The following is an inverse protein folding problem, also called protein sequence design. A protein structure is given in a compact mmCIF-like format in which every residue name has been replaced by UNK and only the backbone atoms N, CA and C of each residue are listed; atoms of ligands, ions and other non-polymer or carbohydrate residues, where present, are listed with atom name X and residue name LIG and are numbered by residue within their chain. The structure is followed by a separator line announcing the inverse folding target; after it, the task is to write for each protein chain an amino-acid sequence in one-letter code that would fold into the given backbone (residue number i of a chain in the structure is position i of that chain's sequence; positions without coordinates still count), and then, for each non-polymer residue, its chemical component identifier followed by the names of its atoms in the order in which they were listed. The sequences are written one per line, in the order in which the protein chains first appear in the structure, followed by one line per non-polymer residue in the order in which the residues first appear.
data_IF_273668904131
#
_entry.id   IF_273668904131
#
_cell.length_a   1.000
_cell.length_b   1.000
_cell.length_c   1.000
_cell.angle_alpha   90.00
_cell.angle_beta   90.00
_cell.angle_gamma   90.00
#
_symmetry.space_group_name_H-M   'P 1'
#
loop_
_entity.id
_entity.type
_entity.pdbx_description
1 polymer ?
#
# COMPACT_ATOMS: atom_id res chain seq x y z
N UNK A 1 -44.03 -0.65 19.73
CA UNK A 1 -44.13 -0.69 18.31
C UNK A 1 -44.12 -1.58 17.73
N UNK A 2 -44.15 -2.99 17.20
CA UNK A 2 -43.63 -3.58 16.39
C UNK A 2 -42.85 -3.32 15.29
N UNK A 3 -41.84 -3.57 14.93
CA UNK A 3 -40.31 -3.53 13.83
C UNK A 3 -41.01 -3.83 13.01
N UNK A 4 -41.11 -3.27 11.38
CA UNK A 4 -41.65 -3.89 10.45
C UNK A 4 -40.26 -4.07 10.10
N UNK A 5 -39.71 -5.64 10.48
CA UNK A 5 -38.56 -6.56 10.23
C UNK A 5 -40.08 -7.77 9.91
N UNK A 6 -40.32 -7.84 8.93
CA UNK A 6 -41.23 -9.18 8.49
C UNK A 6 -41.94 -9.14 7.19
N UNK A 7 -40.90 -9.22 5.92
CA UNK A 7 -41.62 -9.89 5.21
C UNK A 7 -39.95 -9.68 4.12
N UNK A 8 -38.57 -10.10 4.41
CA UNK A 8 -38.15 -10.48 4.09
C UNK A 8 -37.47 -11.77 3.49
N UNK A 9 -38.09 -12.10 2.62
CA UNK A 9 -37.57 -13.57 1.55
C UNK A 9 -38.54 -13.01 -0.12
N UNK A 10 -37.72 -13.59 -0.86
CA UNK A 10 -37.83 -13.57 -2.45
C UNK A 10 -37.89 -12.79 -3.25
N UNK A 11 -36.93 -12.45 -3.93
CA UNK A 11 -37.01 -12.16 -5.51
C UNK A 11 -35.78 -11.31 -6.14
N UNK A 12 -35.25 -11.95 -7.36
CA UNK A 12 -33.82 -11.23 -7.48
C UNK A 12 -33.85 -9.89 -8.29
N UNK A 13 -34.48 -9.13 -7.53
CA UNK A 13 -34.34 -7.69 -8.52
C UNK A 13 -33.70 -6.80 -7.92
N UNK A 14 -32.65 -5.86 -8.11
CA UNK A 14 -32.01 -4.62 -7.18
C UNK A 14 -33.42 -4.05 -6.45
N UNK A 15 -32.81 -4.03 -5.09
CA UNK A 15 -33.09 -3.01 -3.78
C UNK A 15 -33.26 -1.76 -4.43
N UNK A 16 -34.44 -0.45 -3.64
CA UNK A 16 -33.91 0.79 -3.32
C UNK A 16 -32.77 1.06 -2.82
N UNK A 17 -32.55 -0.11 -1.57
CA UNK A 17 -31.47 0.14 -0.89
C UNK A 17 -29.65 -0.43 -1.23
N UNK A 18 -29.80 -1.08 -2.60
CA UNK A 18 -28.34 -0.93 -3.48
C UNK A 18 -28.22 0.40 -3.95
N UNK A 19 -29.26 0.92 -4.25
CA UNK A 19 -28.74 2.07 -5.67
C UNK A 19 -28.78 3.07 -4.00
N UNK A 20 -29.51 3.37 -2.95
CA UNK A 20 -28.97 4.17 -2.37
C UNK A 20 -27.52 3.61 -1.28
N UNK A 21 -27.33 2.49 -1.42
CA UNK A 21 -25.68 2.37 -0.50
C UNK A 21 -24.46 2.82 -2.22
N UNK A 22 -25.00 2.52 -3.56
CA UNK A 22 -23.97 3.01 -4.43
C UNK A 22 -23.84 4.20 -4.48
N UNK A 23 -24.99 5.08 -4.65
CA UNK A 23 -25.39 6.58 -4.48
C UNK A 23 -24.27 7.09 -3.07
N UNK A 24 -24.42 6.89 -2.04
CA UNK A 24 -23.72 7.79 -1.20
C UNK A 24 -22.46 7.11 -0.92
N UNK A 25 -21.83 5.62 -1.38
CA UNK A 25 -20.34 5.91 -1.45
C UNK A 25 -19.81 6.62 -3.01
N UNK A 26 -20.33 6.29 -3.61
CA UNK A 26 -19.88 7.47 -4.90
C UNK A 26 -19.68 9.08 -4.26
N UNK A 27 -20.58 9.27 -3.42
CA UNK A 27 -20.51 10.73 -3.24
C UNK A 27 -18.93 11.33 -2.06
N UNK A 28 -18.73 10.17 -1.26
CA UNK A 28 -18.48 10.41 -0.31
C UNK A 28 -16.57 10.01 -0.60
N UNK A 29 -16.64 8.99 -2.02
CA UNK A 29 -15.16 8.93 -2.83
C UNK A 29 -14.87 10.05 -3.42
N UNK A 30 -16.43 10.82 -4.28
CA UNK A 30 -16.24 12.17 -5.06
C UNK A 30 -15.24 13.22 -3.47
N UNK A 31 -15.82 13.32 -2.54
CA UNK A 31 -15.58 14.29 -1.34
C UNK A 31 -13.92 13.91 -1.38
N UNK A 32 -13.78 11.91 -1.23
CA UNK A 32 -11.94 12.02 -0.83
C UNK A 32 -10.95 12.44 -2.13
N UNK A 33 -11.68 13.45 -3.36
CA UNK A 33 -11.00 13.93 -4.19
C UNK A 33 -11.09 12.86 -5.61
N UNK A 34 -12.12 11.46 -5.47
CA UNK A 34 -11.98 10.81 -6.77
C UNK A 34 -13.56 11.31 -7.86
N UNK A 35 -13.14 12.48 -8.32
CA UNK A 35 -14.00 12.77 -9.92
C UNK A 35 -14.19 11.56 -10.87
N UNK A 36 -15.62 11.37 -10.97
CA UNK A 36 -15.98 11.01 -12.42
C UNK A 36 -15.95 9.51 -11.85
N UNK A 37 -16.60 8.99 -11.25
CA UNK A 37 -16.68 7.41 -10.68
C UNK A 37 -17.68 6.93 -11.09
N UNK A 38 -18.74 6.98 -11.53
CA UNK A 38 -19.01 5.93 -11.69
C UNK A 38 -20.74 6.60 -12.85
N UNK A 39 -21.06 6.41 -13.95
CA UNK A 39 -21.71 7.29 -14.97
C UNK A 39 -23.09 6.52 -14.93
N UNK A 40 -23.01 4.88 -14.65
CA UNK A 40 -23.98 3.89 -14.83
C UNK A 40 -23.71 2.85 -14.13
N UNK A 41 -25.07 2.15 -13.72
CA UNK A 41 -25.76 0.98 -12.82
C UNK A 41 -26.22 0.24 -13.61
N UNK A 42 -26.52 -0.64 -14.00
CA UNK A 42 -27.50 -1.55 -15.00
C UNK A 42 -27.60 -2.71 -13.95
N UNK A 43 -28.75 -3.08 -13.65
CA UNK A 43 -29.08 -4.85 -13.01
C UNK A 43 -29.74 -5.62 -14.00
N UNK A 44 -29.10 -6.64 -14.30
CA UNK A 44 -29.22 -7.82 -14.91
C UNK A 44 -29.68 -9.31 -14.40
N UNK A 45 -29.96 -10.10 -15.37
CA UNK A 45 -29.98 -11.51 -14.29
C UNK A 45 -29.07 -11.97 -14.29
N UNK A 46 -28.38 -12.54 -13.00
CA UNK A 46 -27.77 -12.83 -12.30
C UNK A 46 -26.78 -11.64 -11.76
N UNK A 47 -27.22 -10.50 -11.05
CA UNK A 47 -26.66 -9.63 -10.81
C UNK A 47 -25.61 -8.86 -11.36
N UNK A 48 -25.66 -8.87 -13.02
CA UNK A 48 -24.52 -7.68 -13.92
C UNK A 48 -24.65 -6.86 -13.29
N UNK A 49 -23.39 -6.15 -12.88
CA UNK A 49 -23.16 -4.81 -12.38
C UNK A 49 -22.43 -4.01 -13.57
N UNK A 50 -22.60 -3.02 -14.56
CA UNK A 50 -21.87 -2.45 -15.51
C UNK A 50 -21.18 -1.37 -15.05
N UNK A 51 -20.30 -1.22 -14.55
CA UNK A 51 -19.88 0.01 -14.21
C UNK A 51 -18.70 1.24 -15.00
N UNK A 52 -18.94 2.26 -15.24
CA UNK A 52 -17.93 2.75 -16.41
C UNK A 52 -17.49 4.55 -15.52
N UNK A 53 -16.13 4.46 -15.51
CA UNK A 53 -15.36 5.01 -14.32
C UNK A 53 -14.02 4.74 -15.14
N UNK A 54 -13.04 6.10 -15.31
CA UNK A 54 -12.46 6.36 -16.04
C UNK A 54 -11.74 5.73 -17.29
N UNK A 55 -13.21 5.35 -17.74
CA UNK A 55 -13.06 4.87 -19.39
C UNK A 55 -12.92 3.16 -19.21
N UNK A 56 -13.25 2.69 -18.25
CA UNK A 56 -13.10 1.38 -17.55
C UNK A 56 -14.48 0.98 -17.00
N UNK A 57 -15.05 -0.77 -17.72
CA UNK A 57 -16.17 -1.07 -17.76
C UNK A 57 -15.68 -2.42 -16.56
N UNK A 58 -16.85 -2.50 -15.78
CA UNK A 58 -16.30 -3.89 -14.97
C UNK A 58 -17.87 -4.52 -15.04
N UNK A 59 -17.99 -5.91 -14.70
CA UNK A 59 -19.27 -6.94 -14.73
C UNK A 59 -18.96 -8.05 -13.58
N UNK A 60 -19.68 -7.54 -12.60
CA UNK A 60 -19.73 -8.69 -11.26
C UNK A 60 -20.89 -9.50 -11.69
N UNK A 61 -20.70 -10.83 -11.56
CA UNK A 61 -21.70 -11.35 -11.13
C UNK A 61 -21.52 -12.53 -9.65
N UNK A 62 -22.93 -12.60 -9.43
CA UNK A 62 -22.72 -12.69 -7.91
C UNK A 62 -23.63 -14.12 -7.97
N UNK A 63 -23.33 -14.88 -6.84
CA UNK A 63 -23.75 -16.05 -6.86
C UNK A 63 -24.45 -16.40 -4.72
N UNK A 64 -24.90 -16.27 -3.97
CA UNK A 64 -25.73 -16.32 -2.90
C UNK A 64 -26.24 -17.70 -2.70
N UNK A 65 -26.62 -18.67 -3.92
CA UNK A 65 -27.33 -19.72 -3.89
C UNK A 65 -27.21 -20.54 -2.95
N UNK A 66 -26.00 -20.77 -2.08
CA UNK A 66 -25.58 -21.30 -1.07
C UNK A 66 -25.51 -20.62 0.40
N UNK A 67 -26.41 -20.62 1.28
CA UNK A 67 -26.37 -20.41 2.79
C UNK A 67 -25.15 -20.00 3.40
N UNK A 68 -24.07 -20.97 2.97
CA UNK A 68 -23.01 -21.13 3.89
C UNK A 68 -21.59 -19.89 3.22
N UNK A 69 -22.05 -19.77 1.68
CA UNK A 69 -20.56 -19.25 1.19
C UNK A 69 -21.57 -17.74 0.44
N UNK A 70 -20.46 -17.08 -0.16
CA UNK A 70 -21.00 -16.25 -0.62
C UNK A 70 -20.27 -16.00 -2.09
N UNK A 71 -20.41 -15.89 -3.28
CA UNK A 71 -19.19 -15.43 -4.66
C UNK A 71 -19.30 -14.92 -5.39
N UNK A 72 -18.17 -13.91 -5.55
CA UNK A 72 -18.46 -12.49 -6.68
C UNK A 72 -17.32 -12.77 -8.11
N UNK A 73 -17.98 -12.98 -9.29
CA UNK A 73 -16.86 -13.13 -10.38
C UNK A 73 -17.10 -11.98 -10.83
N UNK A 74 -15.48 -11.51 -10.75
CA UNK A 74 -15.10 -10.09 -11.66
C UNK A 74 -14.97 -10.11 -13.24
N UNK A 75 -15.81 -9.32 -14.29
CA UNK A 75 -14.87 -9.53 -15.41
C UNK A 75 -14.77 -7.89 -15.92
N UNK A 76 -13.69 -7.96 -17.33
CA UNK A 76 -13.69 -6.35 -17.36
C UNK A 76 -14.35 -6.34 -18.58
N UNK A 77 -14.38 -5.00 -19.27
CA UNK A 77 -14.96 -3.98 -20.17
C UNK A 77 -15.57 -5.29 -21.60
N UNK A 78 -14.02 -6.19 -21.43
CA UNK A 78 -13.79 -7.35 -22.63
C UNK A 78 -14.59 -8.84 -22.39
N UNK A 79 -14.87 -8.63 -21.17
CA UNK A 79 -15.66 -9.98 -20.86
C UNK A 79 -14.30 -10.91 -20.51
N UNK A 80 -13.07 -10.59 -20.14
CA UNK A 80 -11.95 -10.88 -19.32
C UNK A 80 -12.19 -11.55 -17.62
N UNK A 81 -12.35 -12.84 -17.32
CA UNK A 81 -11.92 -12.91 -15.99
C UNK A 81 -10.91 -11.83 -15.47
N UNK A 82 -11.20 -10.96 -14.59
CA UNK A 82 -10.42 -10.33 -13.70
C UNK A 82 -10.14 -11.28 -12.38
N UNK A 83 -10.90 -12.11 -11.84
CA UNK A 83 -10.49 -12.79 -10.27
C UNK A 83 -11.99 -12.92 -10.00
N UNK A 84 -12.04 -13.68 -8.89
CA UNK A 84 -13.41 -14.37 -8.12
C UNK A 84 -12.64 -13.87 -6.45
N UNK A 85 -13.83 -13.20 -5.82
CA UNK A 85 -14.57 -13.38 -4.27
C UNK A 85 -15.09 -14.41 -3.80
N UNK A 86 -14.32 -15.31 -2.71
CA UNK A 86 -15.35 -15.97 -1.77
C UNK A 86 -15.41 -16.24 -0.62
N UNK A 87 -16.39 -15.67 -0.34
CA UNK A 87 -16.37 -15.63 1.38
C UNK A 87 -17.23 -16.84 1.89
N UNK A 88 -16.54 -17.44 2.80
CA UNK A 88 -17.09 -18.63 3.61
C UNK A 88 -17.35 -18.34 5.10
N UNK A 89 -19.01 -18.13 4.92
CA UNK A 89 -19.62 -17.54 6.19
C UNK A 89 -19.36 -18.41 7.76
N UNK A 90 -19.19 -19.90 7.36
CA UNK A 90 -19.18 -20.61 8.63
C UNK A 90 -17.32 -20.50 9.06
N UNK A 91 -16.40 -20.29 8.34
CA UNK A 91 -14.99 -20.46 8.63
C UNK A 91 -14.55 -18.78 8.60
N UNK A 92 -15.48 -18.05 8.18
CA UNK A 92 -14.58 -16.77 8.79
C UNK A 92 -13.43 -16.25 7.76
N UNK A 93 -13.86 -16.51 7.03
CA UNK A 93 -12.88 -16.52 5.49
C UNK A 93 -13.39 -15.79 4.47
N UNK A 94 -12.61 -15.08 3.94
CA UNK A 94 -12.61 -14.94 2.27
C UNK A 94 -11.38 -15.50 1.78
N UNK A 95 -11.97 -15.89 0.35
CA UNK A 95 -10.71 -16.12 -0.73
C UNK A 95 -10.71 -15.35 -1.79
N UNK A 96 -9.54 -14.76 -2.20
CA UNK A 96 -9.47 -14.02 -3.67
C UNK A 96 -8.94 -14.60 -4.45
N UNK A 97 -8.95 -14.85 -5.31
CA UNK A 97 -8.16 -15.64 -6.98
C UNK A 97 -8.34 -15.00 -7.96
N UNK A 98 -7.13 -14.78 -8.66
CA UNK A 98 -6.68 -13.97 -9.63
C UNK A 98 -6.75 -14.85 -10.55
N UNK A 99 -6.26 -14.34 -12.05
CA UNK A 99 -6.10 -15.16 -12.99
C UNK A 99 -4.89 -16.04 -13.21
N UNK A 100 -4.23 -15.19 -12.63
CA UNK A 100 -2.69 -16.09 -12.78
C UNK A 100 -2.52 -17.13 -11.21
N UNK A 101 -4.13 -17.89 -11.37
CA UNK A 101 -3.78 -18.81 -9.85
C UNK A 101 -3.37 -18.36 -8.92
N UNK A 102 -2.82 -16.67 -8.79
CA UNK A 102 -2.97 -16.87 -6.98
C UNK A 102 -4.00 -16.57 -6.20
N UNK A 103 -3.78 -16.71 -5.39
CA UNK A 103 -4.75 -16.99 -4.33
C UNK A 103 -4.60 -16.54 -2.92
N UNK A 104 -5.23 -15.83 -2.39
CA UNK A 104 -4.96 -14.73 -0.83
C UNK A 104 -6.20 -15.46 -0.34
N UNK A 105 -5.81 -15.43 0.84
CA UNK A 105 -6.98 -15.74 2.08
C UNK A 105 -6.63 -14.88 3.48
N UNK A 106 -7.56 -14.19 3.93
CA UNK A 106 -7.67 -13.72 4.98
C UNK A 106 -8.97 -14.16 5.90
N UNK A 107 -8.47 -13.73 7.24
CA UNK A 107 -9.41 -14.10 8.31
C UNK A 107 -10.52 -12.81 8.50
N UNK A 108 -11.69 -12.87 8.66
CA UNK A 108 -12.54 -11.78 9.43
C UNK A 108 -13.01 -11.95 10.55
N UNK A 109 -13.51 -11.12 11.80
CA UNK A 109 -14.28 -11.60 12.70
C UNK A 109 -15.92 -12.06 11.79
N UNK A 110 -16.74 -12.85 12.42
CA UNK A 110 -18.18 -12.86 12.09
C UNK A 110 -18.60 -11.62 12.68
N UNK A 111 -18.24 -11.35 13.69
CA UNK A 111 -19.21 -9.98 14.48
C UNK A 111 -18.80 -8.77 13.31
N UNK A 112 -17.71 -9.01 12.77
CA UNK A 112 -17.14 -7.68 11.79
C UNK A 112 -18.04 -8.01 10.15
N UNK A 113 -18.82 -9.19 9.87
CA UNK A 113 -19.62 -9.06 8.37
C UNK A 113 -20.92 -9.18 9.01
N UNK A 114 -21.91 -8.24 8.70
CA UNK A 114 -23.19 -7.88 8.71
C UNK A 114 -23.54 -8.51 7.42
N UNK A 115 -24.13 -9.87 7.23
CA UNK A 115 -24.75 -10.74 6.37
C UNK A 115 -26.26 -9.69 5.86
N UNK A 116 -26.35 -9.05 6.59
CA UNK A 116 -28.25 -8.41 6.17
C UNK A 116 -27.40 -6.58 5.42
N UNK A 117 -26.21 -6.85 5.55
CA UNK A 117 -25.38 -5.33 4.54
C UNK A 117 -24.67 -5.83 3.43
N UNK A 118 -24.94 -7.11 2.47
CA UNK A 118 -24.47 -7.49 1.20
C UNK A 118 -24.19 -6.33 0.30
N UNK A 119 -25.48 -5.51 0.28
CA UNK A 119 -25.23 -4.40 -0.34
C UNK A 119 -24.46 -3.39 -0.30
N UNK A 120 -24.20 -3.27 0.67
CA UNK A 120 -22.64 -1.42 1.32
C UNK A 120 -21.74 -2.55 0.84
N UNK A 121 -21.27 -4.01 1.02
CA UNK A 121 -20.03 -4.49 0.38
C UNK A 121 -19.92 -4.60 -0.94
N UNK A 122 -20.73 -4.62 -1.11
CA UNK A 122 -20.90 -4.76 -3.04
C UNK A 122 -20.71 -3.15 -3.85
N UNK A 123 -21.34 -2.31 -2.91
CA UNK A 123 -21.07 -0.84 -3.47
C UNK A 123 -19.74 -0.50 -2.97
N UNK A 124 -19.07 -0.64 -2.42
CA UNK A 124 -17.89 -0.58 -2.01
C UNK A 124 -16.88 -1.35 -2.79
N UNK A 125 -16.97 -2.53 -2.57
CA UNK A 125 -16.43 -3.42 -3.88
C UNK A 125 -16.11 -2.61 -5.50
N UNK A 126 -17.16 -2.16 -6.15
CA UNK A 126 -17.34 -2.05 -7.03
C UNK A 126 -17.13 -0.18 -7.07
N UNK A 127 -17.23 0.91 -6.22
CA UNK A 127 -16.41 1.97 -6.29
C UNK A 127 -15.02 1.81 -6.05
N UNK A 128 -14.55 0.92 -5.32
CA UNK A 128 -13.23 0.88 -5.11
C UNK A 128 -12.11 0.24 -6.55
N UNK A 129 -13.10 -0.84 -7.35
CA UNK A 129 -12.66 -0.98 -8.37
C UNK A 129 -12.68 0.40 -9.70
N UNK A 130 -13.57 0.94 -9.60
CA UNK A 130 -13.96 1.76 -10.27
C UNK A 130 -12.49 3.13 -9.94
N UNK A 131 -12.15 3.36 -8.30
CA UNK A 131 -11.01 3.82 -8.41
C UNK A 131 -9.88 3.08 -8.76
N UNK A 132 -10.06 2.59 -9.83
CA UNK A 132 -8.21 1.78 -10.39
C UNK A 132 -7.70 0.91 -9.09
N UNK A 133 -8.62 0.67 -7.93
CA UNK A 133 -7.75 -0.47 -7.13
C UNK A 133 -7.60 -1.76 -7.37
N UNK A 134 -6.60 -2.58 -7.11
CA UNK A 134 -6.72 -4.08 -7.93
C UNK A 134 -7.65 -4.38 -7.14
N UNK A 135 -8.09 -5.72 -7.31
CA UNK A 135 -8.92 -6.89 -6.69
C UNK A 135 -9.01 -6.84 -5.56
N UNK A 136 -7.72 -7.06 -5.27
CA UNK A 136 -7.14 -7.50 -4.06
C UNK A 136 -7.25 -6.32 -2.86
N UNK A 137 -6.84 -5.30 -3.73
CA UNK A 137 -7.20 -4.06 -2.41
C UNK A 137 -8.52 -3.80 -2.26
N UNK A 138 -9.68 -4.06 -3.59
CA UNK A 138 -10.93 -3.70 -3.42
C UNK A 138 -11.39 -4.59 -2.56
N UNK A 139 -11.27 -5.59 -2.63
CA UNK A 139 -11.72 -6.30 -1.53
C UNK A 139 -11.51 -6.34 0.53
N UNK A 140 -10.11 -6.07 0.21
CA UNK A 140 -9.81 -5.28 1.71
C UNK A 140 -10.59 -3.80 1.80
N UNK A 141 -10.32 -3.00 1.26
CA UNK A 141 -11.51 -1.89 1.55
C UNK A 141 -12.87 -2.23 1.55
N UNK A 142 -13.38 -2.92 0.96
CA UNK A 142 -14.73 -3.23 1.16
C UNK A 142 -15.22 -3.70 2.22
N UNK A 143 -14.44 -4.78 2.76
CA UNK A 143 -14.24 -5.09 3.94
C UNK A 143 -14.44 -4.32 5.06
N UNK A 144 -13.01 -3.79 5.14
CA UNK A 144 -13.13 -2.39 6.21
C UNK A 144 -13.84 -1.40 6.15
N UNK A 145 -14.27 -0.76 4.86
CA UNK A 145 -15.79 0.07 4.66
C UNK A 145 -16.90 -0.01 5.56
N UNK A 146 -17.11 -1.66 5.93
CA UNK A 146 -18.39 -2.10 6.76
C UNK A 146 -18.43 -1.52 8.06
N UNK A 147 -17.36 -1.04 8.46
CA UNK A 147 -17.19 -0.51 10.16
C UNK A 147 -16.76 1.03 10.32
N UNK A 148 -17.20 1.91 9.01
CA UNK A 148 -16.78 3.18 8.70
C UNK A 148 -18.47 3.86 7.81
N UNK A 149 -18.40 4.97 8.49
CA UNK A 149 -19.57 5.65 7.68
C UNK A 149 -19.50 5.75 6.12
N UNK A 150 -20.40 5.60 5.04
CA UNK A 150 -20.43 5.54 3.95
C UNK A 150 -19.54 7.03 3.73
N UNK A 151 -19.60 8.05 4.31
CA UNK A 151 -19.03 9.63 3.73
C UNK A 151 -17.74 9.66 4.68
N UNK A 152 -16.93 8.22 4.83
CA UNK A 152 -15.53 8.18 5.39
C UNK A 152 -14.90 6.85 4.51
N UNK A 153 -13.77 7.39 4.53
CA UNK A 153 -12.83 6.26 4.21
C UNK A 153 -12.11 5.47 5.36
N UNK A 154 -11.65 3.77 4.90
CA UNK A 154 -11.66 3.15 5.96
C UNK A 154 -10.27 3.17 6.05
N UNK A 155 -9.54 3.84 7.33
CA UNK A 155 -7.94 3.84 7.96
C UNK A 155 -7.59 3.34 8.63
N UNK A 156 -8.63 2.94 9.25
CA UNK A 156 -7.94 1.62 10.89
C UNK A 156 -8.00 0.60 10.56
N UNK A 157 -6.31 0.31 10.43
CA UNK A 157 -5.97 -1.22 10.59
C UNK A 157 -6.89 -2.00 11.35
N UNK A 158 -7.98 -2.27 12.40
CA UNK A 158 -8.50 -3.16 12.98
C UNK A 158 -9.70 -3.29 12.33
N UNK A 159 -10.17 -3.05 11.12
CA UNK A 159 -10.78 -3.32 10.40
C UNK A 159 -11.03 -4.01 9.36
N UNK A 160 -9.34 -3.89 8.96
CA UNK A 160 -8.95 -4.48 7.69
C UNK A 160 -8.42 -5.70 8.27
N UNK A 161 -8.86 -7.03 6.76
CA UNK A 161 -8.57 -8.00 7.32
C UNK A 161 -7.46 -8.75 7.71
N UNK A 162 -7.27 -9.62 8.56
CA UNK A 162 -5.65 -10.45 8.53
C UNK A 162 -5.18 -11.00 7.53
N UNK A 163 -4.27 -11.07 7.02
CA UNK A 163 -3.76 -12.43 6.00
C UNK A 163 -3.16 -13.69 6.82
N UNK A 164 -3.76 -14.53 6.50
CA UNK A 164 -3.38 -16.11 6.71
C UNK A 164 -1.97 -15.96 5.47
N UNK A 165 -0.50 -15.74 6.26
CA UNK A 165 0.22 -16.80 6.18
C UNK A 165 0.58 -17.35 7.66
N UNK A 166 1.53 -18.14 7.71
CA UNK A 166 2.20 -18.84 8.70
C UNK A 166 2.97 -17.93 9.40
N UNK A 167 2.26 -17.77 11.21
CA UNK A 167 2.76 -16.75 11.96
C UNK A 167 4.30 -16.60 11.83
N UNK A 168 4.92 -15.62 10.58
CA UNK A 168 6.73 -15.49 10.96
C UNK A 168 7.31 -15.58 12.47
N UNK A 169 7.69 -16.15 12.85
CA UNK A 169 8.11 -15.98 14.23
C UNK A 169 9.52 -15.23 13.15
N UNK A 170 9.61 -13.70 13.40
CA UNK A 170 10.54 -12.91 13.02
C UNK A 170 10.79 -11.81 14.59
N UNK A 171 12.06 -11.95 14.57
CA UNK A 171 12.82 -11.32 15.30
C UNK A 171 12.60 -9.61 14.99
N UNK A 172 12.73 -9.02 16.34
CA UNK A 172 12.28 -7.14 16.21
C UNK A 172 13.58 -6.40 15.24
N UNK A 173 13.05 -5.93 13.92
CA UNK A 173 14.03 -5.50 13.46
C UNK A 173 14.41 -4.31 13.75
N UNK A 174 16.17 -4.11 13.44
CA UNK A 174 16.43 -2.41 13.85
C UNK A 174 15.54 -1.42 13.54
N UNK A 175 15.39 -0.74 13.85
CA UNK A 175 14.70 0.96 13.90
C UNK A 175 15.68 1.95 12.33
N UNK A 176 15.53 2.35 11.39
CA UNK A 176 16.21 3.07 10.66
C UNK A 176 15.69 4.93 11.06
N UNK A 177 16.51 5.52 10.23
CA UNK A 177 16.31 6.96 10.59
C UNK A 177 16.09 7.60 9.25
N UNK A 178 14.90 6.70 8.78
CA UNK A 178 13.95 6.80 7.86
C UNK A 178 12.90 8.44 7.76
N UNK A 179 13.58 9.61 7.79
CA UNK A 179 13.39 10.59 8.03
C UNK A 179 13.76 11.52 7.14
N UNK A 180 13.04 12.33 6.44
CA UNK A 180 13.37 13.84 5.77
C UNK A 180 13.71 13.31 4.14
N UNK A 181 14.88 13.59 3.52
CA UNK A 181 15.43 13.29 2.89
C UNK A 181 16.09 11.62 2.40
N UNK A 182 15.63 10.98 1.31
CA UNK A 182 16.28 9.45 0.97
C UNK A 182 16.43 9.70 -0.27
N UNK A 183 18.28 10.00 -0.63
CA UNK A 183 18.35 9.70 -1.81
C UNK A 183 18.80 8.12 -2.21
N UNK A 184 18.32 7.41 -2.94
CA UNK A 184 18.88 6.40 -3.99
C UNK A 184 19.68 6.47 -4.67
N UNK A 185 21.02 5.61 -4.76
CA UNK A 185 22.02 5.87 -6.28
C UNK A 185 22.47 4.77 -6.75
N UNK A 186 23.36 4.80 -7.59
CA UNK A 186 23.27 3.03 -8.21
C UNK A 186 25.24 3.20 -8.33
N UNK A 187 25.68 3.90 -7.49
CA UNK A 187 27.20 3.70 -7.21
C UNK A 187 27.91 4.16 -6.38
N UNK A 188 28.58 3.23 -5.76
CA UNK A 188 29.20 3.79 -4.23
C UNK A 188 30.28 4.73 -4.27
N UNK A 189 30.55 5.67 -5.31
CA UNK A 189 31.12 7.10 -5.76
C UNK A 189 29.80 8.53 -4.90
N UNK A 190 28.78 8.02 -4.90
CA UNK A 190 27.76 8.87 -4.76
C UNK A 190 27.41 8.36 -3.42
N UNK A 191 27.51 7.11 -2.84
CA UNK A 191 26.86 7.04 -1.35
C UNK A 191 28.25 7.51 -0.82
N UNK A 192 29.48 7.81 -1.22
CA UNK A 192 30.60 8.53 -0.24
C UNK A 192 30.19 9.90 -0.23
N UNK A 193 30.23 10.44 -1.34
CA UNK A 193 29.80 11.93 -1.76
C UNK A 193 28.51 12.48 -0.72
N UNK A 194 27.48 11.66 -1.18
CA UNK A 194 25.84 12.43 -0.30
C UNK A 194 26.07 11.86 1.22
N UNK A 195 26.83 10.67 1.62
CA UNK A 195 27.15 11.12 3.03
C UNK A 195 27.41 11.42 4.22
N UNK A 196 28.25 12.52 3.16
CA UNK A 196 28.56 13.57 3.86
C UNK A 196 27.88 15.26 3.71
N UNK A 197 26.93 14.51 3.39
CA UNK A 197 25.73 15.97 2.38
C UNK A 197 24.86 16.26 3.37
N UNK A 198 24.85 15.15 4.89
CA UNK A 198 24.06 15.28 6.17
C UNK A 198 22.47 14.80 5.51
N UNK A 199 22.40 13.56 5.09
CA UNK A 199 21.41 13.06 4.40
C UNK A 199 21.29 11.76 6.30
N UNK A 200 20.39 11.09 6.41
CA UNK A 200 20.32 10.48 7.72
C UNK A 200 20.09 8.67 7.00
N UNK A 201 19.76 8.43 5.76
CA UNK A 201 19.47 7.38 5.34
C UNK A 201 19.61 7.40 3.58
N UNK A 202 20.40 6.77 2.78
CA UNK A 202 20.96 6.42 1.61
C UNK A 202 20.58 5.07 1.32
N UNK A 203 20.35 4.99 0.17
CA UNK A 203 20.02 3.35 -0.55
C UNK A 203 21.27 3.28 -1.81
N UNK A 204 21.78 2.16 -2.19
CA UNK A 204 22.86 1.69 -2.81
C UNK A 204 21.85 1.00 -3.70
N UNK A 205 21.72 0.81 -5.10
CA UNK A 205 20.50 0.19 -5.67
C UNK A 205 21.18 0.22 -7.40
N UNK A 206 22.29 -1.33 -7.04
CA UNK A 206 22.83 -1.86 -8.66
C UNK A 206 21.80 -2.37 -9.10
N UNK A 207 21.88 -2.43 -10.76
CA UNK A 207 20.98 -3.44 -11.35
C UNK A 207 22.00 -4.25 -12.29
N UNK A 208 21.37 -5.02 -12.35
CA UNK A 208 21.90 -6.18 -13.76
C UNK A 208 23.42 -6.69 -13.63
N UNK A 209 23.79 -6.72 -12.44
CA UNK A 209 25.37 -6.97 -12.49
C UNK A 209 25.28 -8.71 -11.48
N UNK A 210 26.34 -8.75 -11.74
CA UNK A 210 26.91 -10.39 -10.90
C UNK A 210 27.48 -9.66 -9.56
N UNK A 211 27.26 -10.81 -8.77
CA UNK A 211 27.22 -10.28 -7.11
C UNK A 211 28.93 -10.16 -6.95
N UNK A 212 29.68 -10.81 -7.77
CA UNK A 212 31.03 -10.69 -7.83
C UNK A 212 31.88 -9.38 -8.35
N UNK A 213 30.52 -8.60 -9.02
CA UNK A 213 30.73 -6.86 -9.40
C UNK A 213 30.55 -6.48 -8.38
N UNK A 214 29.83 -6.48 -7.44
CA UNK A 214 28.93 -5.37 -7.02
C UNK A 214 29.74 -5.85 -4.86
N UNK A 215 30.01 -6.71 -4.98
CA UNK A 215 30.32 -7.03 -3.43
C UNK A 215 30.88 -5.72 -2.98
N UNK A 216 32.42 -5.66 -3.44
CA UNK A 216 32.92 -4.46 -2.82
C UNK A 216 32.43 -3.50 -2.80
N UNK A 217 31.64 -2.83 -4.23
CA UNK A 217 31.24 -1.74 -3.53
C UNK A 217 30.00 -1.46 -2.30
N UNK A 218 29.27 -2.85 -1.76
CA UNK A 218 28.23 -3.02 -1.28
C UNK A 218 29.11 -3.27 -0.10
N UNK A 219 30.31 -3.70 0.40
CA UNK A 219 31.36 -3.92 1.51
C UNK A 219 31.93 -2.49 1.74
N UNK A 220 32.11 -1.70 1.07
CA UNK A 220 32.50 0.06 0.89
C UNK A 220 31.16 0.77 1.55
N UNK A 221 29.65 0.29 0.59
CA UNK A 221 28.62 0.89 1.44
C UNK A 221 28.25 0.93 2.55
N UNK A 222 28.49 -0.04 3.47
CA UNK A 222 27.94 0.00 4.74
C UNK A 222 29.34 0.00 5.37
N UNK A 223 30.97 0.46 4.76
CA UNK A 223 31.85 0.79 5.58
C UNK A 223 31.56 2.01 5.73
N UNK A 224 30.76 3.21 4.86
CA UNK A 224 30.52 4.59 4.81
C UNK A 224 29.97 4.56 5.68
N UNK A 225 28.72 3.72 5.97
CA UNK A 225 27.34 4.18 7.17
C UNK A 225 27.42 3.76 7.87
N UNK A 226 29.04 3.08 8.71
CA UNK A 226 29.48 2.73 10.17
C UNK A 226 30.30 3.89 10.00
N UNK A 227 30.97 4.46 9.09
CA UNK A 227 32.03 5.59 9.61
C UNK A 227 31.20 7.02 9.78
N UNK A 228 30.05 7.28 9.07
CA UNK A 228 29.26 8.50 9.09
C UNK A 228 28.02 8.42 9.82
N UNK A 229 27.62 7.65 10.55
CA UNK A 229 26.31 7.29 11.30
C UNK A 229 24.99 7.06 10.11
N UNK A 230 25.08 7.32 8.81
CA UNK A 230 23.99 7.14 7.68
C UNK A 230 23.57 5.71 8.23
N UNK A 231 22.28 5.46 7.77
CA UNK A 231 21.67 4.04 7.65
C UNK A 231 21.75 4.46 6.30
N UNK A 232 22.84 2.94 5.64
CA UNK A 232 23.20 2.77 4.48
C UNK A 232 22.28 1.50 3.81
N UNK A 233 21.23 1.30 3.28
CA UNK A 233 20.49 0.62 2.56
C UNK A 233 21.10 -0.13 0.90
N UNK A 234 20.83 -2.07 1.36
CA UNK A 234 21.24 -2.08 0.10
C UNK A 234 19.96 -2.92 -0.26
N UNK A 235 19.89 -2.59 -1.87
CA UNK A 235 18.79 -2.85 -2.50
C UNK A 235 19.21 -4.23 -3.77
N UNK A 236 18.30 -5.36 -3.71
CA UNK A 236 18.69 -6.16 -5.00
C UNK A 236 19.72 -7.33 -4.47
N UNK A 237 21.07 -7.24 -3.48
CA UNK A 237 21.83 -7.74 -3.19
C UNK A 237 21.63 -8.06 -1.65
N UNK A 238 20.78 -7.89 -1.36
CA UNK A 238 20.61 -8.75 0.06
C UNK A 238 20.90 -9.36 0.70
N UNK A 239 21.70 -10.34 0.45
CA UNK A 239 22.64 -11.76 0.12
C UNK A 239 24.02 -11.49 1.15
N UNK A 240 24.21 -10.68 0.28
CA UNK A 240 25.50 -9.67 0.56
C UNK A 240 25.57 -8.72 1.43
N UNK A 241 24.55 -8.05 1.41
CA UNK A 241 24.34 -7.09 2.70
C UNK A 241 24.07 -8.17 3.95
N UNK A 242 23.54 -9.26 4.40
CA UNK A 242 23.46 -10.32 5.15
C UNK A 242 25.23 -10.50 5.74
N UNK A 243 25.96 -11.00 4.46
CA UNK A 243 27.15 -11.39 4.66
C UNK A 243 28.21 -10.67 5.57
N UNK A 244 27.88 -9.19 5.02
CA UNK A 244 28.66 -8.21 5.39
C UNK A 244 28.26 -7.44 5.99
N UNK A 245 26.98 -7.69 7.10
CA UNK A 245 26.27 -7.34 8.54
C UNK A 245 26.20 -5.65 7.99
N UNK A 246 25.19 -5.60 6.61
CA UNK A 246 24.73 -3.79 6.75
C UNK A 246 23.51 -3.84 7.64
N UNK A 247 23.32 -2.32 8.15
CA UNK A 247 22.51 -2.28 8.82
C UNK A 247 21.14 -2.60 8.52
N UNK A 248 21.07 -1.72 7.05
CA UNK A 248 19.30 -2.10 6.74
C UNK A 248 19.39 -2.86 4.96
N UNK A 249 18.18 -3.48 4.18
CA UNK A 249 18.12 -3.58 3.66
C UNK A 249 16.59 -3.46 3.08
N UNK A 250 16.56 -2.90 1.59
CA UNK A 250 15.49 -2.57 0.99
C UNK A 250 14.78 -4.40 -0.15
N UNK A 251 13.32 -4.49 0.45
CA UNK A 251 12.79 -5.55 -0.56
C UNK A 251 11.89 -5.32 -1.69
N UNK A 252 11.48 -5.50 -2.82
CA UNK A 252 10.76 -5.26 -3.60
C UNK A 252 9.25 -6.90 -3.47
N UNK A 253 8.54 -6.80 -3.96
CA UNK A 253 7.44 -7.53 -3.69
C UNK A 253 7.70 -9.08 -4.32
N UNK A 254 8.64 -9.33 -5.44
CA UNK A 254 8.94 -10.19 -6.21
C UNK A 254 10.02 -10.89 -5.18
N UNK A 255 11.15 -10.30 -4.24
CA UNK A 255 11.86 -10.61 -3.54
C UNK A 255 11.36 -11.26 -1.73
N UNK A 256 9.99 -10.39 -2.13
CA UNK A 256 9.62 -10.85 -0.72
C UNK A 256 8.86 -12.19 -0.27
N UNK A 257 7.78 -12.28 -2.27
CA UNK A 257 7.45 -13.75 -2.59
C UNK A 257 8.51 -14.79 -2.05
N UNK A 258 9.83 -14.53 -2.68
CA UNK A 258 10.99 -15.45 -2.50
C UNK A 258 11.76 -15.71 -1.36
N UNK A 259 11.54 -15.70 -0.29
CA UNK A 259 11.84 -15.29 1.17
C UNK A 259 11.21 -16.48 1.71
N UNK A 260 10.87 -17.64 1.03
CA UNK A 260 10.56 -18.70 1.72
C UNK A 260 11.92 -19.45 2.71
N UNK A 261 12.08 -19.52 3.55
CA UNK A 261 13.03 -20.20 4.39
C UNK A 261 14.45 -18.83 4.82
N UNK A 262 13.81 -17.91 4.46
CA UNK A 262 15.04 -16.85 3.94
C UNK A 262 15.98 -16.71 5.75
N UNK A 263 17.23 -16.32 5.90
CA UNK A 263 18.03 -15.86 6.96
C UNK A 263 17.92 -14.40 6.95
N UNK A 264 17.09 -13.92 6.56
CA UNK A 264 16.37 -12.67 6.84
C UNK A 264 15.53 -12.71 7.86
N UNK A 265 14.89 -13.97 8.08
CA UNK A 265 13.76 -14.08 8.93
C UNK A 265 14.11 -13.67 10.09
N UNK A 266 15.42 -14.83 10.70
CA UNK A 266 16.42 -14.26 11.91
C UNK A 266 17.01 -13.82 12.30
N UNK A 267 16.86 -12.59 11.31
CA UNK A 267 18.21 -11.36 11.71
C UNK A 267 17.48 -10.25 12.01
N UNK A 268 18.09 -9.67 12.63
CA UNK A 268 17.57 -8.20 13.50
C UNK A 268 18.04 -6.72 12.57
N UNK A 269 18.45 -7.32 10.90
CA UNK A 269 18.34 -6.34 9.69
C UNK A 269 17.29 -5.02 9.73
N UNK A 270 17.86 -3.75 9.82
CA UNK A 270 16.45 -3.47 9.29
C UNK A 270 15.69 -3.37 7.91
N UNK A 271 14.50 -3.53 7.74
CA UNK A 271 14.07 -4.13 6.17
C UNK A 271 12.70 -2.69 6.05
N UNK A 272 13.82 -2.33 4.75
CA UNK A 272 12.44 -1.11 3.79
C UNK A 272 11.44 -2.24 2.99
N UNK A 273 10.08 -1.70 2.81
CA UNK A 273 9.93 -2.91 1.77
C UNK A 273 8.98 -2.21 0.62
N UNK A 274 8.83 -1.90 -0.55
CA UNK A 274 8.13 -0.90 -1.37
C UNK A 274 6.73 -2.11 -1.31
N UNK A 275 5.96 -0.88 -1.35
CA UNK A 275 4.20 -1.24 -1.73
C UNK A 275 3.31 -0.70 -2.45
N UNK A 276 2.54 -1.18 -2.97
CA UNK A 276 1.70 0.01 -4.10
C UNK A 276 0.27 0.10 -3.96
N UNK A 277 0.13 -0.62 -2.89
CA UNK A 277 -1.45 -0.72 -2.33
C UNK A 277 -1.82 -1.19 -1.24
N UNK A 278 -2.65 -1.38 -0.61
CA UNK A 278 -3.27 -1.86 0.87
C UNK A 278 -2.91 -3.47 1.09
N UNK A 279 -3.10 -4.11 0.12
CA UNK A 279 -2.74 -5.68 0.27
C UNK A 279 -1.15 -5.91 0.32
N UNK A 280 -0.12 -5.36 -0.27
CA UNK A 280 1.05 -5.31 -0.06
C UNK A 280 1.39 -4.51 0.84
N UNK A 281 0.87 -3.24 1.31
CA UNK A 281 0.93 -2.64 2.75
C UNK A 281 0.86 -4.11 3.81
N UNK A 282 -0.35 -4.74 3.90
CA UNK A 282 -1.19 -5.56 5.22
C UNK A 282 0.21 -6.90 4.92
N UNK A 283 0.35 -7.22 3.93
CA UNK A 283 0.96 -8.18 3.21
C UNK A 283 2.63 -8.26 3.88
N UNK A 284 3.12 -6.91 3.80
CA UNK A 284 4.29 -6.34 4.32
C UNK A 284 4.52 -6.54 6.08
N UNK A 285 3.34 -6.23 6.56
CA UNK A 285 3.22 -6.39 8.04
C UNK A 285 3.76 -7.62 8.18
N UNK A 286 3.43 -8.61 8.23
CA UNK A 286 4.26 -9.72 8.42
C UNK A 286 5.37 -10.55 8.51
N UNK A 287 6.03 -9.13 7.91
CA UNK A 287 7.68 -9.09 8.10
C UNK A 287 8.03 -7.75 8.85
N UNK A 288 7.56 -7.25 9.71
CA UNK A 288 7.57 -6.50 10.61
C UNK A 288 8.70 -5.10 10.11
N UNK A 289 8.22 -4.49 8.76
CA UNK A 289 9.44 -3.76 8.06
C UNK A 289 10.03 -2.48 9.18
N UNK A 290 10.65 -1.80 8.89
CA UNK A 290 11.14 -0.99 9.43
C UNK A 290 10.80 0.25 9.45
N UNK A 291 10.44 0.38 7.82
CA UNK A 291 9.50 1.69 7.09
C UNK A 291 9.01 0.21 5.77
N UNK A 292 7.76 1.30 5.64
CA UNK A 292 7.30 0.72 4.21
C UNK A 292 7.46 2.30 3.46
N UNK A 293 7.65 1.77 1.84
CA UNK A 293 7.91 2.64 0.81
C UNK A 293 6.61 2.71 0.19
N UNK A 294 5.99 3.67 -0.55
CA UNK A 294 4.91 3.85 -1.87
C UNK A 294 5.13 4.65 -2.47
N UNK A 295 4.72 3.86 -3.71
CA UNK A 295 5.85 4.21 -5.17
C UNK A 295 4.97 3.49 -6.55
N UNK A 296 5.02 3.72 -7.60
CA UNK A 296 5.46 5.46 -7.92
C UNK A 296 4.15 6.51 -7.82
N UNK A 297 4.84 7.42 -7.32
CA UNK A 297 3.25 8.63 -7.03
C UNK A 297 3.29 9.26 -8.19
N UNK A 298 4.35 9.42 -9.06
CA UNK A 298 4.65 10.62 -10.31
C UNK A 298 4.90 9.55 -11.15
N UNK A 299 4.21 10.10 -12.63
CA UNK A 299 5.42 9.19 -13.57
C UNK A 299 6.73 9.58 -13.35
N UNK A 300 7.38 8.15 -13.61
CA UNK A 300 8.79 8.22 -13.80
C UNK A 300 9.75 7.36 -14.80
N UNK A 301 11.09 7.59 -14.78
CA UNK A 301 11.19 7.48 -16.31
C UNK A 301 12.67 6.02 -15.58
N UNK A 302 12.76 6.43 -14.09
CA UNK A 302 14.21 5.56 -13.72
C UNK A 302 13.78 4.07 -13.66
N UNK A 303 12.12 3.32 -13.54
CA UNK A 303 12.08 2.20 -13.62
C UNK A 303 10.79 1.80 -14.96
N UNK A 304 10.66 1.03 -15.86
CA UNK A 304 9.42 0.87 -16.10
C UNK A 304 8.69 -0.16 -15.14
N UNK A 305 7.42 0.67 -15.31
CA UNK A 305 6.25 0.77 -13.87
C UNK A 305 5.72 -0.21 -14.80
N UNK A 306 4.62 -1.25 -14.39
CA UNK A 306 4.20 -1.95 -14.86
C UNK A 306 2.56 -1.61 -14.70
N UNK A 307 2.79 -0.83 -13.61
CA UNK A 307 1.19 -0.13 -12.90
C UNK A 307 1.20 1.65 -13.26
N UNK A 308 -0.28 1.95 -13.06
CA UNK A 308 -0.38 3.73 -13.04
C UNK A 308 0.60 4.69 -12.00
N UNK A 309 0.75 5.76 -11.88
CA UNK A 309 0.94 6.26 -10.65
C UNK A 309 0.14 6.23 -9.67
N UNK A 310 0.30 6.29 -8.33
CA UNK A 310 -0.59 6.09 -7.29
C UNK A 310 -1.21 7.62 -7.26
N UNK A 311 -0.61 8.60 -7.49
CA UNK A 311 -1.16 10.37 -7.45
C UNK A 311 -1.12 10.33 -5.79
N UNK A 312 -1.30 11.44 -5.72
CA UNK A 312 -1.46 12.12 -4.27
C UNK A 312 -3.06 12.05 -3.08
N UNK A 313 -3.76 11.45 -3.92
CA UNK A 313 -4.88 11.05 -3.14
C UNK A 313 -4.94 9.76 -2.82
N UNK A 314 -4.46 8.80 -3.07
CA UNK A 314 -4.30 7.11 -2.87
C UNK A 314 -2.90 7.23 -2.33
N UNK A 315 -1.58 7.98 -1.95
CA UNK A 315 -0.56 8.18 -1.06
C UNK A 315 -1.64 8.29 -0.07
N UNK A 316 -2.30 9.86 0.48
CA UNK A 316 -3.08 10.28 1.78
C UNK A 316 -3.62 8.99 2.68
N UNK A 317 -4.44 8.24 1.41
CA UNK A 317 -5.42 7.01 2.24
C UNK A 317 -4.45 6.18 2.79
N UNK A 318 -3.15 5.72 1.82
CA UNK A 318 -2.27 4.60 2.82
C UNK A 318 -1.39 4.90 3.64
N UNK A 319 -0.99 6.39 4.14
CA UNK A 319 -0.34 7.08 4.52
C UNK A 319 -1.47 7.24 6.04
N UNK A 320 -2.98 7.22 5.99
CA UNK A 320 -3.55 7.16 7.03
C UNK A 320 -4.04 6.06 7.48
N UNK A 321 -3.76 4.72 6.65
CA UNK A 321 -3.52 3.99 7.34
C UNK A 321 -2.05 3.07 7.88
N UNK A 322 -1.28 3.54 7.54
CA UNK A 322 -0.06 3.42 7.83
C UNK A 322 0.39 4.29 9.67
N UNK A 323 -0.46 5.34 9.58
CA UNK A 323 -0.57 6.30 10.79
C UNK A 323 -1.31 5.27 11.70
N UNK A 324 -2.48 4.73 11.40
CA UNK A 324 -3.34 3.51 12.42
C UNK A 324 -2.23 2.64 12.91
N UNK A 325 -1.98 1.93 11.82
CA UNK A 325 -0.70 0.58 12.28
C UNK A 325 0.50 1.04 13.17
N UNK A 326 0.97 2.23 13.43
CA UNK A 326 1.88 2.94 13.95
C UNK A 326 1.59 3.51 15.86
N UNK A 327 -0.27 3.96 15.19
CA UNK A 327 -0.41 3.91 16.84
C UNK A 327 -1.12 2.58 17.07
N UNK A 328 -1.47 1.75 16.92
CA UNK A 328 -1.90 0.28 16.87
C UNK A 328 -0.53 -0.33 18.00
N UNK A 329 0.71 0.29 17.18
CA UNK A 329 1.91 -0.11 18.01
C UNK A 329 2.61 0.45 18.80
N UNK A 330 1.86 1.52 19.34
CA UNK A 330 2.77 2.40 20.11
C UNK A 330 4.02 3.22 19.68
N UNK A 331 4.24 3.30 18.39
CA UNK A 331 5.30 3.69 18.25
C UNK A 331 5.24 4.36 16.48
N UNK A 332 5.55 5.23 15.79
CA UNK A 332 5.36 5.37 14.95
C UNK A 332 6.11 4.36 13.28
N UNK A 333 5.58 4.17 12.70
CA UNK A 333 5.92 3.18 11.43
C UNK A 333 6.20 3.85 10.22
N UNK A 334 7.01 4.47 10.16
CA UNK A 334 8.28 5.48 8.64
C UNK A 334 7.46 4.44 7.59
N UNK A 335 7.63 6.01 6.26
CA UNK A 335 6.73 5.74 5.35
C UNK A 335 7.66 6.33 4.63
N UNK A 336 8.01 6.05 3.45
CA UNK A 336 8.54 6.83 2.53
C UNK A 336 7.97 6.80 0.95
N UNK A 337 7.69 8.15 0.56
CA UNK A 337 6.84 8.24 -0.88
C UNK A 337 8.10 8.74 -1.93
N UNK A 338 8.13 7.47 -3.00
CA UNK A 338 9.04 7.40 -4.25
C UNK A 338 8.68 7.60 -5.34
N UNK A 339 8.92 8.07 -6.38
CA UNK A 339 8.67 8.36 -7.77
C UNK A 339 8.60 9.44 -8.64
N UNK A 340 9.17 9.60 -9.14
CA UNK A 340 8.38 11.06 -9.98
C UNK A 340 8.66 12.25 -9.05
N UNK A 341 9.23 12.39 -7.99
CA UNK A 341 9.60 13.60 -6.63
C UNK A 341 10.80 14.26 -7.05
N UNK A 342 9.83 15.39 -7.29
CA UNK A 342 11.71 16.53 -7.21
C UNK A 342 11.47 17.72 -5.95
N UNK A 343 11.97 18.80 -6.18
CA UNK A 343 11.61 19.99 -5.28
C UNK A 343 10.09 20.75 -5.76
N UNK A 344 9.39 20.69 -6.42
CA UNK A 344 8.57 21.53 -6.56
C UNK A 344 7.73 20.61 -6.48
N UNK A 345 7.35 19.30 -6.70
CA UNK A 345 6.30 18.37 -5.84
C UNK A 345 6.33 17.56 -4.82
N UNK A 346 7.46 17.81 -3.87
CA UNK A 346 7.96 17.02 -2.73
C UNK A 346 6.71 17.58 -1.65
N UNK A 347 6.61 19.27 -1.86
CA UNK A 347 5.82 19.70 -0.70
C UNK A 347 4.11 18.95 -0.85
N UNK A 348 3.96 18.88 -1.66
CA UNK A 348 2.44 18.25 -2.06
C UNK A 348 2.24 16.74 -1.38
N UNK A 349 4.02 15.85 -1.97
CA UNK A 349 3.89 14.63 -1.23
C UNK A 349 3.69 14.50 0.18
N UNK A 350 4.68 15.67 1.18
CA UNK A 350 4.99 15.69 2.40
C UNK A 350 3.59 16.38 3.10
N UNK A 351 3.14 17.01 2.35
CA UNK A 351 1.46 17.28 2.92
C UNK A 351 1.05 16.31 3.29
N UNK A 352 1.21 15.29 2.66
CA UNK A 352 0.29 13.88 2.89
C UNK A 352 0.66 13.05 4.59
N UNK A 353 1.99 13.40 4.91
CA UNK A 353 2.37 12.83 6.23
C UNK A 353 3.44 11.79 6.36
N UNK A 354 3.94 11.57 4.99
CA UNK A 354 4.60 10.62 5.10
C UNK A 354 6.25 11.13 5.68
N UNK A 355 6.67 10.40 6.32
CA UNK A 355 8.39 10.53 7.21
C UNK A 355 9.53 11.19 6.26
N UNK A 356 9.64 10.66 5.28
CA UNK A 356 10.22 10.71 4.43
C UNK A 356 10.09 10.62 2.62
N UNK A 357 10.87 11.68 1.69
CA UNK A 357 10.58 11.39 0.29
C UNK A 357 12.26 10.67 0.07
N UNK A 358 11.57 9.77 -0.84
CA UNK A 358 13.19 9.08 -1.85
C UNK A 358 12.70 9.59 -3.09
N UNK A 359 13.92 10.09 -3.46
CA UNK A 359 14.60 10.55 -4.89
C UNK A 359 16.05 9.95 -5.55
N UNK A 360 15.50 9.86 -6.97
CA UNK A 360 17.02 9.38 -7.94
C UNK A 360 17.70 10.58 -7.99
N UNK A 361 16.91 11.08 -9.04
CA UNK A 361 17.45 12.08 -10.23
C UNK A 361 17.87 13.43 -9.48
N UNK A 362 16.53 13.85 -9.07
CA UNK A 362 16.77 15.74 -8.29
C UNK A 362 18.06 15.58 -7.36
N UNK A 363 18.82 14.66 -6.90
CA UNK A 363 19.82 14.86 -6.64
C UNK A 363 20.85 14.49 -7.31
N UNK A 364 20.92 13.28 -7.66
CA UNK A 364 22.21 12.32 -8.87
C UNK A 364 22.35 13.45 -9.74
N UNK A 365 21.60 14.04 -10.68
CA UNK A 365 22.04 15.01 -11.36
C UNK A 365 21.94 16.71 -11.18
N UNK A 366 21.81 16.82 -10.02
CA UNK A 366 22.10 17.93 -9.36
C UNK A 366 23.97 18.35 -9.62
N UNK A 367 23.70 20.20 -9.92
CA UNK A 367 24.92 20.41 -9.84
C UNK A 367 25.61 20.51 -8.91
N UNK A 368 25.12 21.16 -8.04
CA UNK A 368 25.60 20.86 -6.26
C UNK A 368 24.65 20.08 -5.63
N UNK A 369 24.80 18.41 -5.24
CA UNK A 369 24.26 17.66 -4.69
C UNK A 369 24.13 18.36 -3.07
N UNK A 370 24.72 18.69 -2.45
CA UNK A 370 25.21 19.22 -0.91
C UNK A 370 23.78 20.45 -0.63
N UNK A 371 23.57 21.49 -1.98
CA UNK A 371 22.58 22.20 -2.00
C UNK A 371 21.08 21.34 -2.54
N UNK A 372 21.20 20.54 -3.12
CA UNK A 372 20.15 19.87 -3.34
C UNK A 372 19.34 19.09 -2.33
N UNK A 373 20.91 18.33 -1.42
CA UNK A 373 19.96 17.58 0.28
C UNK A 373 19.24 18.83 1.20
N UNK A 374 19.99 20.21 1.39
CA UNK A 374 19.66 21.47 2.07
C UNK A 374 18.28 21.65 1.74
N UNK A 375 18.42 21.58 0.90
CA UNK A 375 16.92 22.15 0.17
C UNK A 375 15.32 21.31 0.20
N UNK A 376 16.01 19.74 0.06
CA UNK A 376 14.72 18.96 0.29
C UNK A 376 14.54 18.78 1.85
N UNK A 377 15.43 18.87 2.80
CA UNK A 377 15.74 19.10 4.46
C UNK A 377 14.89 20.15 5.41
N UNK A 378 15.02 21.32 4.15
CA UNK A 378 14.74 22.40 5.10
C UNK A 378 12.91 22.16 4.41
N UNK A 379 12.11 21.43 3.38
CA UNK A 379 10.92 21.06 3.19
C UNK A 379 10.08 20.55 4.42
N UNK A 380 10.76 19.52 5.42
CA UNK A 380 10.54 18.70 6.04
C UNK A 380 10.70 19.49 7.82
N UNK A 381 11.23 20.87 7.50
CA UNK A 381 11.67 21.47 8.45
C UNK A 381 10.65 22.92 8.69
N UNK A 382 9.79 23.18 7.53
CA UNK A 382 8.93 24.01 7.31
C UNK A 382 7.62 23.85 8.23
N UNK A 383 7.44 22.20 7.95
CA UNK A 383 5.91 21.72 8.40
C UNK A 383 5.74 21.59 9.73
N UNK A 384 7.09 21.13 10.48
CA UNK A 384 7.35 21.72 12.02
C UNK A 384 7.07 22.93 12.65
N UNK A 385 6.75 24.13 12.18
CA UNK A 385 6.90 25.43 12.24
C UNK A 385 5.07 25.59 12.01
N UNK A 386 4.31 24.96 11.09
CA UNK A 386 2.95 25.30 10.42
C UNK A 386 1.61 24.69 11.31
N UNK A 387 2.62 22.67 11.98
CA UNK A 387 1.64 22.57 12.78
C UNK A 387 2.33 22.11 14.20
N UNK A 388 3.07 23.76 14.43
CA UNK A 388 3.55 23.66 16.04
C UNK A 388 2.44 24.00 17.11
N UNK A 389 1.21 24.14 16.80
CA UNK A 389 0.38 24.55 17.99
C UNK A 389 -0.24 23.33 18.21
N UNK A 390 -0.63 23.03 19.43
CA UNK A 390 -1.08 21.61 19.99
C UNK A 390 -0.14 20.21 19.63
N UNK A 391 1.26 19.89 20.90
CA UNK A 391 1.59 19.18 21.30
C UNK A 391 2.54 19.22 22.38
N UNK A 392 1.26 20.01 23.30
CA UNK A 392 1.95 19.70 24.72
C UNK A 392 1.16 19.24 25.50
N UNK A 393 2.19 18.16 26.34
CA UNK A 393 2.14 17.74 28.09
C UNK A 393 1.31 16.00 27.77
#
# INVERSE_FOLDING_TARGET
MESPLNSFIQSPNATPDFHIAVHSVIECARAAGFSDLITECKHGENFSVNLTASGKSYQLTVDDSDSSQYSIVIHDQKSQLIGSITTLFSQSKDIVRLTNNTQFEWDFSPSEYDVTKTENYLAWLLVSLSLDFTLEDSALISRSAQHVSCETWPSDIRYFPRLRKNELTTIPRKKTQCFGLYPVVDSIELIEELATCGVKILQLRVKDKPESEVEDDVRRAIQVGKETGVDIVINDYWGLALEHSASCIHLGQEDLAALEDSRILDSDIGLGISTHGYFEIINALQYKPSYLALGHIFPTTTKDMPSSPQGLIKLKLYQSLIVSIGKQRGSVLPSVAIGGIDLERAPLVIETGVTSVAVVRAVTLADDKKEAVDQFQRLFSTEALSHGVNHAH
#
